data_IF_632863163995
#
_entry.id   IF_632863163995
#
_cell.length_a   1.000
_cell.length_b   1.000
_cell.length_c   1.000
_cell.angle_alpha   90.00
_cell.angle_beta   90.00
_cell.angle_gamma   90.00
#
_symmetry.space_group_name_H-M   'P 1'
#
loop_
_entity.id
_entity.type
_entity.pdbx_description
1 polymer ?
#
# COMPACT_ATOMS: atom_id res chain seq x y z
N UNK A 1 8.98 14.58 11.00
CA UNK A 1 9.81 13.64 10.25
C UNK A 1 9.30 12.25 10.34
N UNK A 2 9.25 11.40 9.20
CA UNK A 2 8.99 10.02 8.87
C UNK A 2 10.53 8.91 8.56
N UNK A 3 10.32 8.15 9.06
CA UNK A 3 11.25 6.99 8.54
C UNK A 3 10.21 6.27 7.51
N UNK A 4 11.48 6.11 6.69
CA UNK A 4 11.07 5.09 5.30
C UNK A 4 12.01 4.07 5.27
N UNK A 5 11.36 2.77 5.31
CA UNK A 5 12.38 1.31 5.50
C UNK A 5 11.70 0.89 4.09
N UNK A 6 12.83 0.44 3.14
CA UNK A 6 12.25 -0.13 1.92
C UNK A 6 11.74 -1.78 2.49
N UNK A 7 11.06 -1.85 1.60
CA UNK A 7 10.84 -3.43 1.65
C UNK A 7 11.30 -4.81 0.77
N UNK A 8 12.22 -5.21 0.73
CA UNK A 8 12.69 -6.15 0.04
C UNK A 8 11.18 -7.30 -0.33
N UNK A 9 10.60 -7.27 -1.12
CA UNK A 9 10.00 -8.34 -1.65
C UNK A 9 10.34 -9.95 -1.20
N UNK A 10 11.43 -10.38 -0.99
CA UNK A 10 11.66 -11.59 -0.68
C UNK A 10 12.49 -11.72 0.64
N UNK A 11 12.04 -13.35 1.40
CA UNK A 11 12.61 -13.61 2.32
C UNK A 11 12.58 -12.99 4.08
N UNK A 12 12.57 -11.33 3.66
CA UNK A 12 12.59 -11.10 4.86
C UNK A 12 11.67 -11.93 6.25
N UNK A 13 10.23 -11.58 5.41
CA UNK A 13 9.07 -11.63 6.20
C UNK A 13 9.21 -13.54 6.70
N UNK A 14 10.08 -14.32 6.36
CA UNK A 14 9.92 -15.93 6.46
C UNK A 14 10.10 -15.27 7.51
N UNK A 15 10.90 -14.89 8.06
CA UNK A 15 11.44 -14.77 9.72
C UNK A 15 10.22 -14.54 10.62
N UNK A 16 9.64 -13.49 10.15
CA UNK A 16 8.06 -13.43 10.69
C UNK A 16 7.59 -14.14 11.28
N UNK A 17 6.81 -15.50 10.39
CA UNK A 17 6.38 -16.11 10.91
C UNK A 17 7.13 -17.41 12.18
N UNK A 18 8.02 -16.95 12.31
CA UNK A 18 8.19 -17.80 13.41
C UNK A 18 8.06 -17.45 14.78
N UNK A 19 7.61 -16.12 14.92
CA UNK A 19 6.91 -15.81 16.34
C UNK A 19 5.37 -16.17 16.25
N UNK A 20 5.60 -17.89 17.14
CA UNK A 20 4.55 -18.68 17.02
C UNK A 20 3.68 -18.30 18.15
N UNK A 21 4.30 -17.70 19.16
CA UNK A 21 3.69 -17.01 20.60
C UNK A 21 3.01 -16.17 20.61
N UNK A 22 2.76 -15.25 19.34
CA UNK A 22 1.71 -14.27 19.38
C UNK A 22 0.09 -15.23 18.90
N UNK A 23 -0.82 -15.22 19.56
CA UNK A 23 -1.86 -15.79 18.95
C UNK A 23 -2.86 -14.78 17.92
N UNK A 24 -2.24 -13.45 18.05
CA UNK A 24 -2.42 -12.32 17.01
C UNK A 24 -1.93 -12.25 15.71
N UNK A 25 -2.27 -12.13 14.77
CA UNK A 25 -1.25 -11.90 13.53
C UNK A 25 -0.60 -10.67 13.74
N UNK A 26 0.78 -11.29 13.14
CA UNK A 26 1.81 -9.71 13.49
C UNK A 26 1.83 -9.11 12.22
N UNK A 27 2.06 -7.64 12.96
CA UNK A 27 1.83 -6.81 11.63
C UNK A 27 2.70 -6.91 10.92
N UNK A 28 3.91 -7.07 11.06
CA UNK A 28 4.64 -7.18 10.01
C UNK A 28 4.13 -8.61 8.79
N UNK A 29 3.62 -9.37 9.23
CA UNK A 29 2.89 -10.49 8.47
C UNK A 29 1.90 -9.88 7.42
N UNK A 30 0.85 -8.77 8.13
CA UNK A 30 -0.02 -8.04 7.55
C UNK A 30 0.31 -7.31 6.66
N UNK A 31 1.43 -6.27 6.76
CA UNK A 31 2.20 -5.40 6.22
C UNK A 31 2.95 -6.38 4.90
N UNK A 32 3.65 -6.99 5.04
CA UNK A 32 3.82 -7.80 4.07
C UNK A 32 2.85 -8.64 3.49
N UNK A 33 2.24 -9.05 3.48
CA UNK A 33 0.80 -9.60 2.49
C UNK A 33 0.22 -8.63 1.68
N UNK A 34 -0.09 -7.11 2.27
CA UNK A 34 -0.31 -6.36 1.59
C UNK A 34 0.62 -5.75 0.74
N UNK A 35 1.62 -5.76 0.93
CA UNK A 35 2.58 -5.03 -0.15
C UNK A 35 2.75 -6.32 -1.15
N UNK A 36 2.68 -7.25 -1.06
CA UNK A 36 3.09 -8.69 -2.24
C UNK A 36 1.58 -8.53 -2.83
N UNK A 37 0.33 -8.13 -2.27
CA UNK A 37 -0.98 -8.16 -3.14
C UNK A 37 -0.26 -7.03 -4.31
N UNK A 38 -0.29 -5.65 -3.85
CA UNK A 38 -0.04 -4.66 -4.67
C UNK A 38 1.15 -4.67 -5.46
N UNK A 39 2.00 -5.09 -5.19
CA UNK A 39 3.05 -5.92 -5.95
C UNK A 39 2.57 -6.84 -6.92
N UNK A 40 1.96 -7.96 -6.55
CA UNK A 40 1.29 -8.80 -7.68
C UNK A 40 0.41 -8.23 -8.72
N UNK A 41 -0.15 -7.23 -8.14
CA UNK A 41 -1.38 -6.41 -9.29
C UNK A 41 -0.59 -5.35 -9.70
N UNK A 42 -0.28 -4.32 -9.48
CA UNK A 42 0.35 -3.64 -10.53
C UNK A 42 1.76 -3.78 -11.16
N UNK A 43 2.65 -4.41 -10.29
CA UNK A 43 4.28 -5.05 -10.70
C UNK A 43 5.19 -3.86 -10.85
N UNK A 44 5.68 -3.34 -11.80
CA UNK A 44 6.70 -2.59 -11.85
C UNK A 44 6.37 -1.66 -11.83
N UNK A 45 4.77 -0.66 -12.20
CA UNK A 45 4.20 0.37 -11.74
C UNK A 45 4.30 0.61 -10.21
N UNK A 46 3.83 -0.13 -9.08
CA UNK A 46 4.43 0.18 -7.96
C UNK A 46 5.98 0.15 -7.29
N UNK A 47 6.11 1.15 -6.90
CA UNK A 47 7.55 0.95 -6.15
C UNK A 47 8.09 2.05 -4.78
N UNK A 48 8.56 1.84 -4.50
CA UNK A 48 9.21 2.80 -3.29
C UNK A 48 8.38 2.39 -2.65
N UNK A 49 8.64 1.22 -1.73
CA UNK A 49 7.44 1.24 -0.48
C UNK A 49 8.23 1.57 0.78
N UNK A 50 7.38 2.38 1.78
CA UNK A 50 7.90 2.68 2.58
C UNK A 50 6.70 2.63 3.94
N UNK A 51 6.91 2.29 4.76
CA UNK A 51 6.35 2.37 5.99
C UNK A 51 7.15 3.00 7.08
N UNK A 52 5.92 3.86 8.07
CA UNK A 52 6.24 4.39 9.20
C UNK A 52 4.89 4.03 10.26
N UNK A 53 5.17 4.50 11.57
CA UNK A 53 4.14 4.72 12.07
C UNK A 53 3.56 3.05 13.18
N UNK A 54 4.56 2.23 12.70
CA UNK A 54 4.25 0.24 12.92
C UNK A 54 3.80 0.21 14.57
N UNK A 55 3.04 -0.01 14.86
CA UNK A 55 2.79 -0.50 16.00
C UNK A 55 1.75 -1.50 16.82
N UNK A 56 1.73 -2.10 17.95
CA UNK A 56 1.21 -3.23 18.00
C UNK A 56 0.20 -2.65 19.03
N UNK A 57 0.59 -1.29 19.46
CA UNK A 57 -0.03 -1.15 21.06
C UNK A 57 -0.64 0.54 20.59
N UNK A 58 -1.81 0.68 21.00
CA UNK A 58 -2.52 -0.08 22.01
C UNK A 58 -3.36 -1.07 20.85
N UNK A 59 -3.74 -1.14 19.22
CA UNK A 59 -4.13 -1.97 18.53
C UNK A 59 -2.90 -1.82 17.35
N UNK A 60 -2.93 -3.02 16.43
CA UNK A 60 -2.11 -3.05 15.28
C UNK A 60 -2.33 -1.79 13.81
N UNK A 61 -1.09 -0.93 13.82
CA UNK A 61 -1.40 0.01 12.76
C UNK A 61 0.05 0.25 12.29
N UNK A 62 -0.41 0.39 10.98
CA UNK A 62 0.77 1.38 10.34
C UNK A 62 0.30 2.27 9.05
N UNK A 63 1.33 2.96 8.92
CA UNK A 63 1.43 3.98 7.58
C UNK A 63 2.13 3.23 6.48
N UNK A 64 1.42 2.94 5.17
CA UNK A 64 2.29 2.38 4.25
C UNK A 64 2.06 3.66 2.60
N UNK A 65 3.63 3.56 2.27
CA UNK A 65 3.22 4.82 1.37
C UNK A 65 4.03 3.64 0.01
N UNK A 66 3.76 4.11 -1.34
CA UNK A 66 3.95 3.23 -2.53
C UNK A 66 3.87 4.68 -3.42
N UNK A 67 5.05 4.65 -4.83
CA UNK A 67 4.70 5.51 -5.59
C UNK A 67 4.57 4.39 -6.61
N UNK A 68 3.17 5.04 -7.28
CA UNK A 68 2.26 4.49 -7.92
C UNK A 68 2.12 4.84 -9.35
N UNK A 69 2.88 4.54 -10.70
CA UNK A 69 2.91 4.90 -11.89
C UNK A 69 3.73 6.09 -12.35
N UNK A 70 5.03 6.05 -10.98
CA UNK A 70 6.00 6.90 -10.62
C UNK A 70 5.69 8.69 -10.92
N UNK A 71 4.25 8.93 -10.51
CA UNK A 71 3.59 10.31 -10.53
C UNK A 71 2.58 10.56 -9.66
N UNK A 72 2.17 9.39 -8.64
CA UNK A 72 0.99 9.35 -7.47
C UNK A 72 2.22 8.67 -5.95
N UNK A 73 1.53 9.32 -5.26
CA UNK A 73 2.26 8.49 -4.05
C UNK A 73 0.26 8.23 -3.48
N UNK A 74 0.27 6.91 -3.32
CA UNK A 74 -0.65 5.95 -2.58
C UNK A 74 -0.14 6.07 -1.18
N UNK A 75 -1.00 6.15 -0.36
CA UNK A 75 -0.90 6.22 1.25
C UNK A 75 -2.21 5.30 1.42
N UNK A 76 -1.58 4.13 2.64
CA UNK A 76 -2.96 3.48 2.95
C UNK A 76 -1.87 3.11 4.89
N UNK A 77 -3.27 3.44 5.38
CA UNK A 77 -3.61 3.99 6.79
C UNK A 77 -4.36 2.06 7.15
N UNK A 78 -3.27 1.43 7.82
CA UNK A 78 -4.02 0.42 8.63
C UNK A 78 -3.95 0.59 9.85
N UNK A 79 -5.31 -0.16 10.29
CA UNK A 79 -6.03 0.43 11.83
C UNK A 79 -7.24 -0.70 11.77
N UNK A 80 -6.67 -1.46 12.99
CA UNK A 80 -8.24 -2.64 13.36
C UNK A 80 -8.69 -3.40 12.61
N UNK A 81 -7.41 -4.12 11.45
CA UNK A 81 -7.63 -4.78 10.32
C UNK A 81 -8.99 -3.81 9.46
N UNK A 82 -8.59 -2.25 9.07
CA UNK A 82 -9.35 -1.80 8.26
C UNK A 82 -8.13 -1.00 7.22
N UNK A 83 -8.36 -0.91 6.31
CA UNK A 83 -7.93 0.27 4.99
C UNK A 83 -8.33 1.10 4.79
N UNK A 84 -7.58 2.26 4.46
CA UNK A 84 -7.86 3.39 4.35
C UNK A 84 -6.59 3.76 2.90
N UNK A 85 -7.38 4.52 1.75
CA UNK A 85 -6.49 4.54 0.70
C UNK A 85 -6.58 5.97 0.49
N UNK A 86 -5.80 6.77 0.46
CA UNK A 86 -5.70 8.06 0.20
C UNK A 86 -3.74 8.46 -1.21
N UNK A 87 -4.47 9.65 -1.51
CA UNK A 87 -3.13 10.10 -2.66
C UNK A 87 -2.97 11.39 -1.98
N UNK A 88 -1.14 11.62 -1.64
CA UNK A 88 -0.50 12.22 -1.30
C UNK A 88 0.34 13.18 -2.07
N UNK A 89 -0.20 14.71 -1.87
CA UNK A 89 0.39 15.21 -3.12
C UNK A 89 1.02 16.76 -2.18
N UNK A 90 1.88 17.07 -2.37
CA UNK A 90 2.34 18.31 -1.58
C UNK A 90 2.14 18.97 -0.45
N UNK A 91 2.19 16.79 0.61
CA UNK A 91 2.02 17.16 1.64
C UNK A 91 0.32 16.90 2.39
N UNK A 92 -0.75 17.32 1.18
CA UNK A 92 -2.15 17.07 1.63
C UNK A 92 -2.71 15.73 0.85
N UNK A 93 -3.71 15.00 2.07
CA UNK A 93 -3.89 13.78 1.66
C UNK A 93 -5.18 14.14 1.10
N UNK A 94 -5.60 13.60 0.01
CA UNK A 94 -7.05 13.09 -0.59
C UNK A 94 -7.53 11.62 -0.45
N UNK A 95 -8.41 11.63 -0.10
CA UNK A 95 -9.20 10.30 0.19
C UNK A 95 -9.84 9.82 -1.55
N UNK A 96 -9.26 8.30 -1.31
CA UNK A 96 -9.19 7.35 -2.72
C UNK A 96 -10.48 7.13 -2.86
N UNK A 97 -11.14 6.79 -2.03
CA UNK A 97 -12.39 5.66 -1.51
C UNK A 97 -12.52 6.28 -0.35
N UNK A 98 -14.41 5.96 -0.83
CA UNK A 98 -14.99 7.05 0.60
C UNK A 98 -15.28 6.12 1.88
N UNK A 99 -14.91 4.61 1.69
CA UNK A 99 -15.17 4.19 2.52
C UNK A 99 -13.63 3.24 2.96
N UNK A 100 -13.95 2.43 4.30
CA UNK A 100 -12.80 1.73 4.83
C UNK A 100 -13.02 0.14 3.87
N UNK A 101 -11.82 -0.33 3.90
CA UNK A 101 -11.45 -1.80 3.41
C UNK A 101 -11.52 -2.65 4.46
N UNK A 102 -11.89 -3.66 4.82
CA UNK A 102 -11.67 -4.80 5.37
C UNK A 102 -10.11 -5.50 5.24
N UNK A 103 -9.28 -5.53 5.42
CA UNK A 103 -8.47 -6.89 5.07
C UNK A 103 -8.75 -8.10 5.29
N UNK A 104 -8.51 -8.91 4.65
CA UNK A 104 -7.54 -8.93 3.71
C UNK A 104 -8.12 -8.85 2.36
N UNK A 105 -9.63 -8.24 2.22
CA UNK A 105 -10.15 -8.20 0.55
C UNK A 105 -9.58 -7.37 0.10
N UNK A 106 -8.38 -7.37 -1.13
CA UNK A 106 -7.92 -5.83 -1.51
C UNK A 106 -8.07 -6.59 -3.22
N UNK A 107 -8.05 -7.09 -3.74
CA UNK A 107 -8.19 -7.23 -5.20
C UNK A 107 -9.03 -6.40 -6.47
N UNK A 108 -10.49 -6.62 -5.58
CA UNK A 108 -11.51 -5.57 -6.02
C UNK A 108 -10.87 -3.84 -6.11
N UNK A 109 -10.64 -4.10 -4.53
CA UNK A 109 -10.31 -2.38 -4.08
C UNK A 109 -9.72 -2.07 -4.77
N UNK A 110 -8.31 -2.87 -5.01
CA UNK A 110 -6.85 -1.99 -5.85
C UNK A 110 -7.54 -1.64 -7.28
N UNK A 111 -8.33 -2.52 -7.95
CA UNK A 111 -8.75 -2.23 -9.22
C UNK A 111 -9.86 -0.94 -9.41
N UNK A 112 -10.42 -0.38 -8.11
CA UNK A 112 -11.14 0.33 -8.03
C UNK A 112 -9.67 2.01 -7.67
N UNK A 113 -8.92 1.55 -6.81
CA UNK A 113 -8.07 2.31 -6.58
C UNK A 113 -7.17 2.76 -8.34
N UNK A 114 -6.29 2.02 -8.82
CA UNK A 114 -6.02 1.89 -10.18
C UNK A 114 -7.06 3.31 -11.10
N UNK A 115 -8.19 2.74 -11.25
CA UNK A 115 -9.15 3.71 -11.79
C UNK A 115 -9.38 4.92 -11.48
N UNK A 116 -8.89 5.57 -10.14
CA UNK A 116 -9.33 6.87 -9.06
C UNK A 116 -7.61 7.37 -9.85
N UNK A 117 -6.58 6.56 -9.80
CA UNK A 117 -5.28 7.33 -9.85
C UNK A 117 -5.43 7.88 -11.55
N UNK A 118 -5.37 6.99 -11.80
CA UNK A 118 -5.06 6.92 -13.72
C UNK A 118 -6.13 7.81 -14.11
N UNK A 119 -7.27 8.13 -13.01
CA UNK A 119 -8.09 9.71 -13.90
C UNK A 119 -7.61 10.71 -13.69
N UNK A 120 -6.31 10.80 -12.82
CA UNK A 120 -5.51 12.17 -12.25
C UNK A 120 -4.43 12.26 -12.81
N UNK A 121 -4.09 11.26 -13.67
CA UNK A 121 -2.34 11.31 -14.35
C UNK A 121 -2.85 11.57 -16.22
N UNK A 122 -2.25 12.76 -16.46
CA UNK A 122 -2.94 12.76 -18.12
C UNK A 122 -2.05 11.59 -18.85
N UNK A 123 -2.62 11.33 -19.98
CA UNK A 123 -3.00 9.96 -20.71
C UNK A 123 -1.92 10.25 -21.59
N UNK A 124 -1.28 11.56 -21.73
CA UNK A 124 0.38 11.39 -22.33
C UNK A 124 0.99 11.37 -21.50
N UNK A 125 0.88 11.31 -20.23
CA UNK A 125 2.18 10.47 -19.61
C UNK A 125 2.24 9.21 -19.37
N UNK A 126 0.99 8.13 -19.86
CA UNK A 126 0.76 6.81 -19.30
C UNK A 126 1.18 6.57 -20.88
N UNK A 127 0.64 6.64 -22.07
CA UNK A 127 1.25 6.69 -22.74
C UNK A 127 2.80 6.34 -23.41
N UNK A 128 3.17 7.63 -22.78
CA UNK A 128 4.30 8.05 -23.00
C UNK A 128 5.89 6.77 -21.99
N UNK A 129 5.30 6.10 -21.48
CA UNK A 129 5.71 5.30 -20.17
C UNK A 129 5.24 4.21 -20.36
N UNK A 130 4.46 4.14 -21.45
CA UNK A 130 3.88 2.19 -21.71
C UNK A 130 3.01 1.72 -20.25
N UNK A 131 2.12 2.48 -19.53
CA UNK A 131 1.12 2.08 -18.77
C UNK A 131 -0.44 2.31 -19.13
N UNK A 132 -0.48 2.48 -20.26
CA UNK A 132 -1.83 2.68 -21.02
C UNK A 132 -2.69 1.48 -21.24
N UNK A 133 -3.66 1.67 -20.64
CA UNK A 133 -4.86 0.16 -21.05
C UNK A 133 -5.09 0.07 -22.30
N UNK A 134 -4.70 -1.39 -22.69
CA UNK A 134 -5.29 -1.42 -24.03
C UNK A 134 -7.01 -2.14 -24.10
#
# INVERSE_FOLDING_TARGET
LRYCVAHPLTGRYVLGAINIMDHRRDIDEIEASIVTQISDYWGSAADDFCTSESTNIPFQRFVLEFSLYRYSVVRINFERNSLFFSEVSKGISFSLLSRKVSYPDLIDTLAEIDEEVRLRIPDKYLVAKGWQRT
#
